data_IF_924574029987
#
_entry.id   IF_924574029987
#
_cell.length_a   1.000
_cell.length_b   1.000
_cell.length_c   1.000
_cell.angle_alpha   90.00
_cell.angle_beta   90.00
_cell.angle_gamma   90.00
#
_symmetry.space_group_name_H-M   'P 1'
#
loop_
_entity.id
_entity.type
_entity.pdbx_description
1 polymer ?
#
# COMPACT_ATOMS: atom_id res chain seq x y z
N UNK A 1 30.03 37.05 46.25
CA UNK A 1 29.31 35.58 46.09
C UNK A 1 28.75 35.55 44.67
N UNK A 2 29.53 34.11 44.73
CA UNK A 2 29.52 34.05 42.90
C UNK A 2 28.13 33.28 42.34
N UNK A 3 27.60 33.92 41.43
CA UNK A 3 26.20 32.40 40.72
C UNK A 3 26.97 31.64 39.88
N UNK A 4 26.55 30.52 40.47
CA UNK A 4 26.94 29.43 39.35
C UNK A 4 26.64 29.42 38.08
N UNK A 5 27.55 29.30 36.88
CA UNK A 5 27.39 29.07 35.87
C UNK A 5 26.89 28.44 35.08
N UNK A 6 25.67 28.73 34.29
CA UNK A 6 24.32 28.16 33.53
C UNK A 6 25.12 27.41 32.05
N UNK A 7 26.24 26.52 32.26
CA UNK A 7 26.85 26.26 31.18
C UNK A 7 26.48 25.21 30.79
N UNK A 8 25.31 24.27 31.01
CA UNK A 8 24.74 22.46 31.01
C UNK A 8 23.58 22.63 29.84
N UNK A 9 22.93 23.68 29.68
CA UNK A 9 21.98 23.19 28.57
C UNK A 9 21.66 23.36 27.28
N UNK A 10 22.88 24.35 26.45
CA UNK A 10 23.22 23.83 25.27
C UNK A 10 23.51 22.50 24.85
N UNK A 11 24.11 21.69 25.34
CA UNK A 11 24.83 19.99 24.98
C UNK A 11 23.55 19.16 24.59
N UNK A 12 23.09 18.97 25.52
CA UNK A 12 21.60 18.14 25.95
C UNK A 12 20.63 18.46 24.70
N UNK A 13 20.25 19.60 24.27
CA UNK A 13 19.20 19.73 23.14
C UNK A 13 19.79 19.55 21.82
N UNK A 14 21.04 19.69 21.17
CA UNK A 14 21.80 19.31 20.32
C UNK A 14 21.86 17.49 20.37
N UNK A 15 21.82 17.02 21.28
CA UNK A 15 22.34 15.17 21.55
C UNK A 15 20.57 14.48 21.28
N UNK A 16 19.62 15.10 22.02
CA UNK A 16 18.19 14.73 22.02
C UNK A 16 18.03 14.66 20.43
N UNK A 17 18.15 15.57 19.92
CA UNK A 17 17.76 16.11 18.28
C UNK A 17 18.07 15.17 17.41
N UNK A 18 19.43 14.90 17.49
CA UNK A 18 20.12 13.64 16.75
C UNK A 18 19.92 12.39 16.81
N UNK A 19 19.51 11.69 18.23
CA UNK A 19 18.49 10.71 18.68
C UNK A 19 17.67 10.55 17.89
N UNK A 20 16.98 11.74 18.13
CA UNK A 20 15.68 11.83 17.59
C UNK A 20 15.71 11.74 15.97
N UNK A 21 16.03 12.19 15.35
CA UNK A 21 16.09 12.42 14.01
C UNK A 21 16.57 10.90 13.33
N UNK A 22 17.55 10.63 13.86
CA UNK A 22 18.45 8.95 13.85
C UNK A 22 17.49 8.33 14.00
N UNK A 23 16.54 8.08 14.91
CA UNK A 23 15.39 6.92 14.90
C UNK A 23 14.43 7.54 14.06
N UNK A 24 13.79 8.72 13.74
CA UNK A 24 12.98 8.90 12.26
C UNK A 24 13.72 8.11 11.45
N UNK A 25 14.95 8.27 10.57
CA UNK A 25 15.84 8.02 9.29
C UNK A 25 15.71 6.98 9.87
N UNK A 26 15.81 5.51 10.75
CA UNK A 26 16.07 4.32 10.85
C UNK A 26 14.69 3.81 11.04
N UNK A 27 13.76 4.24 11.11
CA UNK A 27 12.35 3.82 11.12
C UNK A 27 11.89 3.88 9.51
N UNK A 28 12.34 5.38 8.95
CA UNK A 28 12.03 5.03 7.72
C UNK A 28 12.99 4.30 6.54
N UNK A 29 14.09 4.18 6.96
CA UNK A 29 14.69 2.80 6.35
C UNK A 29 14.69 1.67 6.48
N UNK A 30 14.24 1.15 7.72
CA UNK A 30 13.22 -0.23 7.83
C UNK A 30 12.24 -0.31 7.22
N UNK A 31 11.12 0.71 7.11
CA UNK A 31 10.29 0.36 6.67
C UNK A 31 10.11 0.70 5.33
N UNK A 32 11.28 0.94 4.31
CA UNK A 32 11.36 0.99 2.77
C UNK A 32 12.24 -0.57 2.60
N UNK A 33 12.92 -0.86 3.86
CA UNK A 33 13.28 -2.08 3.42
C UNK A 33 12.37 -3.29 3.49
N UNK A 34 11.42 -3.41 4.12
CA UNK A 34 10.36 -4.23 4.25
C UNK A 34 9.32 -3.72 3.61
N UNK A 35 8.87 -2.70 2.70
CA UNK A 35 8.51 -2.68 1.62
C UNK A 35 8.61 -3.50 0.54
N UNK A 36 10.19 -3.13 0.35
CA UNK A 36 11.19 -4.05 -0.75
C UNK A 36 11.26 -5.21 -0.71
N UNK A 37 11.60 -5.74 1.07
CA UNK A 37 11.15 -7.58 1.12
C UNK A 37 9.24 -7.46 0.57
N UNK A 38 8.63 -7.20 0.97
CA UNK A 38 7.25 -7.71 0.72
C UNK A 38 7.36 -8.01 -0.48
N UNK A 39 7.96 -6.64 -1.88
CA UNK A 39 7.82 -6.91 -3.35
C UNK A 39 9.12 -8.01 -3.63
N UNK A 40 9.70 -8.50 -3.04
CA UNK A 40 10.48 -9.60 -3.16
C UNK A 40 9.31 -11.21 -2.79
N UNK A 41 8.99 -11.30 -2.00
CA UNK A 41 8.11 -11.90 -1.58
C UNK A 41 6.75 -12.31 -2.46
N UNK A 42 6.19 -11.27 -2.45
CA UNK A 42 5.07 -10.90 -3.72
C UNK A 42 5.87 -11.57 -5.51
N UNK A 43 6.72 -11.19 -5.55
CA UNK A 43 7.73 -11.91 -6.55
C UNK A 43 7.74 -13.29 -6.78
N UNK A 44 8.21 -14.09 -5.30
CA UNK A 44 8.45 -15.18 -5.10
C UNK A 44 7.22 -16.03 -5.17
N UNK A 45 6.36 -15.21 -4.40
CA UNK A 45 4.85 -16.10 -4.35
C UNK A 45 4.42 -16.12 -5.41
N UNK A 46 4.51 -16.64 -6.27
CA UNK A 46 3.61 -17.34 -7.77
C UNK A 46 3.80 -18.92 -8.18
N UNK A 47 2.75 -19.54 -8.87
CA UNK A 47 2.54 -20.88 -9.25
C UNK A 47 3.76 -21.30 -9.88
N UNK A 48 4.19 -20.35 -10.66
CA UNK A 48 5.46 -20.58 -11.06
C UNK A 48 6.64 -20.01 -10.71
N UNK A 49 7.51 -20.49 -10.08
CA UNK A 49 8.96 -20.25 -9.83
C UNK A 49 9.61 -19.84 -10.52
N UNK A 50 9.67 -18.47 -11.47
CA UNK A 50 10.67 -17.98 -12.32
C UNK A 50 11.34 -16.84 -11.43
N UNK A 51 12.44 -17.26 -11.60
CA UNK A 51 13.76 -16.51 -11.34
C UNK A 51 13.40 -15.03 -11.19
N UNK A 52 14.56 -14.37 -10.15
CA UNK A 52 14.21 -12.77 -10.45
C UNK A 52 15.02 -12.07 -11.65
N UNK A 53 15.95 -12.54 -12.17
CA UNK A 53 17.13 -11.90 -13.23
C UNK A 53 15.97 -12.51 -14.22
N UNK A 54 15.28 -13.36 -14.81
CA UNK A 54 14.88 -13.61 -15.63
C UNK A 54 13.06 -12.62 -15.71
N UNK A 55 12.52 -12.57 -14.70
CA UNK A 55 11.33 -11.38 -14.91
C UNK A 55 12.24 -10.14 -15.33
N UNK A 56 13.41 -9.93 -14.65
CA UNK A 56 13.77 -8.38 -15.95
C UNK A 56 14.22 -8.46 -16.99
N UNK A 57 14.57 -9.85 -17.25
CA UNK A 57 14.25 -10.55 -18.92
C UNK A 57 13.39 -9.93 -19.85
N UNK A 58 11.87 -10.81 -19.30
CA UNK A 58 10.67 -10.83 -19.49
C UNK A 58 10.33 -9.76 -19.36
N UNK A 59 10.71 -8.50 -18.77
CA UNK A 59 10.37 -6.86 -19.27
C UNK A 59 11.04 -6.42 -19.67
N UNK A 60 12.55 -6.43 -20.15
CA UNK A 60 13.33 -5.80 -20.68
C UNK A 60 13.34 -6.59 -22.08
N UNK A 61 13.63 -7.57 -22.21
CA UNK A 61 13.82 -8.34 -23.71
C UNK A 61 12.66 -9.38 -24.31
N UNK A 62 11.63 -9.37 -23.06
CA UNK A 62 10.30 -10.37 -23.62
C UNK A 62 10.43 -11.74 -24.06
N UNK A 63 12.01 -12.30 -23.67
CA UNK A 63 12.45 -13.38 -23.68
C UNK A 63 11.58 -14.72 -22.88
N UNK A 64 11.19 -15.68 -23.00
CA UNK A 64 10.69 -16.56 -22.47
C UNK A 64 9.45 -17.58 -23.19
N UNK A 65 8.98 -18.36 -22.41
CA UNK A 65 7.98 -19.06 -23.43
C UNK A 65 6.62 -17.87 -22.92
N UNK A 66 5.30 -18.10 -23.56
CA UNK A 66 4.47 -17.19 -23.89
C UNK A 66 3.18 -17.10 -22.58
N UNK A 67 3.51 -18.04 -22.02
CA UNK A 67 2.89 -18.17 -21.19
C UNK A 67 3.46 -17.69 -20.06
N UNK A 68 4.88 -17.69 -19.36
CA UNK A 68 5.79 -16.82 -18.54
C UNK A 68 5.42 -15.61 -18.57
N UNK A 69 5.79 -15.07 -20.18
CA UNK A 69 5.36 -13.24 -20.33
C UNK A 69 4.04 -13.57 -20.52
N UNK A 70 3.31 -13.91 -20.54
CA UNK A 70 1.17 -13.61 -20.33
C UNK A 70 1.27 -13.30 -18.35
N UNK A 71 1.57 -14.45 -17.62
CA UNK A 71 1.59 -14.22 -16.37
C UNK A 71 2.40 -13.51 -15.71
N UNK A 72 3.52 -12.86 -16.11
CA UNK A 72 4.23 -11.77 -15.74
C UNK A 72 3.45 -10.60 -16.20
N UNK A 73 3.30 -10.15 -16.87
CA UNK A 73 2.53 -9.19 -17.58
C UNK A 73 1.25 -8.85 -17.02
N UNK A 74 0.73 -9.64 -17.40
CA UNK A 74 -1.23 -9.92 -17.12
C UNK A 74 -1.53 -9.91 -15.83
N UNK A 75 -0.65 -10.50 -14.69
CA UNK A 75 -1.15 -10.83 -13.45
C UNK A 75 -0.16 -10.59 -12.57
N UNK A 76 0.86 -10.76 -12.68
CA UNK A 76 2.01 -10.08 -11.43
C UNK A 76 2.32 -8.44 -11.54
N UNK A 77 2.92 -7.56 -12.66
CA UNK A 77 2.99 -6.49 -12.80
C UNK A 77 1.83 -5.77 -12.69
N UNK A 78 0.42 -5.39 -13.09
CA UNK A 78 -0.94 -5.09 -12.60
C UNK A 78 -1.03 -5.29 -11.39
N UNK A 79 -0.56 -6.51 -10.28
CA UNK A 79 -1.49 -6.68 -9.34
C UNK A 79 -0.05 -6.09 -8.01
N UNK A 80 1.46 -6.00 -8.29
CA UNK A 80 2.33 -5.25 -7.92
C UNK A 80 1.87 -3.78 -7.35
N UNK A 81 1.75 -3.45 -9.21
CA UNK A 81 1.51 -1.77 -9.60
C UNK A 81 0.13 -1.64 -8.40
N UNK A 82 -1.33 -2.19 -8.45
CA UNK A 82 -2.70 -1.96 -7.98
C UNK A 82 -2.05 -2.33 -5.96
N UNK A 83 -1.09 -3.30 -5.42
CA UNK A 83 -1.08 -2.82 -4.21
C UNK A 83 -0.14 -1.80 -3.79
N UNK A 84 0.68 -1.40 -4.56
CA UNK A 84 1.73 0.15 -4.38
C UNK A 84 0.70 1.01 -4.44
N UNK A 85 -0.19 1.14 -5.01
CA UNK A 85 -1.18 2.61 -5.75
C UNK A 85 -2.49 1.97 -4.49
N UNK A 86 -3.04 1.50 -4.30
CA UNK A 86 -4.26 1.32 -3.10
C UNK A 86 -3.80 0.97 -1.66
N UNK A 87 -1.94 0.64 -1.69
CA UNK A 87 -1.57 0.68 0.19
C UNK A 87 -1.54 2.01 0.23
N UNK A 88 -1.03 2.60 -0.56
CA UNK A 88 -0.29 4.15 -0.65
C UNK A 88 -1.83 4.72 -0.55
N UNK A 89 -2.89 4.39 -0.78
CA UNK A 89 -4.42 5.07 -0.93
C UNK A 89 -4.97 5.42 0.36
N UNK A 90 -4.61 4.10 0.91
CA UNK A 90 -4.96 3.58 2.50
C UNK A 90 -4.09 4.43 3.15
N UNK A 91 -3.28 4.62 3.09
CA UNK A 91 -2.68 5.29 3.95
C UNK A 91 -2.61 6.80 3.86
N UNK A 92 -2.38 7.39 2.84
CA UNK A 92 -2.75 8.46 2.62
C UNK A 92 -4.28 8.90 3.08
N UNK A 93 -5.04 8.57 2.91
CA UNK A 93 -6.38 8.32 3.91
C UNK A 93 -6.72 8.26 4.95
N UNK A 94 -5.76 7.08 5.71
CA UNK A 94 -6.06 7.37 7.11
C UNK A 94 -5.27 8.94 7.69
N UNK A 95 -4.31 9.21 7.10
CA UNK A 95 -3.38 10.15 7.27
C UNK A 95 -4.16 11.56 7.51
N UNK A 96 -4.71 11.70 6.35
CA UNK A 96 -5.50 12.76 6.21
C UNK A 96 -6.97 12.87 7.40
N UNK A 97 -7.39 11.33 7.49
CA UNK A 97 -9.02 11.64 8.41
C UNK A 97 -8.33 11.65 9.80
N UNK A 98 -7.20 11.06 10.07
CA UNK A 98 -6.76 11.45 11.43
C UNK A 98 -5.98 12.84 11.71
N UNK A 99 -5.63 13.47 10.77
CA UNK A 99 -5.78 15.00 10.81
C UNK A 99 -7.06 15.42 11.02
N UNK A 100 -8.00 15.35 10.34
CA UNK A 100 -9.16 16.15 9.96
C UNK A 100 -9.92 16.25 11.51
N UNK A 101 -10.10 14.69 11.95
CA UNK A 101 -10.56 14.75 12.83
C UNK A 101 -9.42 14.53 14.56
N UNK A 102 -8.24 15.58 14.02
CA UNK A 102 -7.88 15.58 15.27
C UNK A 102 -7.73 14.26 16.14
N UNK A 103 -8.00 13.17 15.52
CA UNK A 103 -8.06 11.69 16.23
C UNK A 103 -7.05 10.65 15.91
N UNK A 104 -6.22 9.96 16.38
CA UNK A 104 -5.42 9.24 16.17
C UNK A 104 -5.77 7.84 15.74
N UNK A 105 -7.39 7.64 16.91
CA UNK A 105 -8.01 6.32 16.17
C UNK A 105 -9.08 6.15 15.01
N UNK A 106 -9.31 7.38 14.81
CA UNK A 106 -10.12 7.85 13.59
C UNK A 106 -10.05 6.61 12.73
N UNK A 107 -10.49 5.79 11.99
CA UNK A 107 -10.12 5.03 10.25
C UNK A 107 -10.77 5.49 9.20
N UNK A 108 -11.07 5.67 8.22
CA UNK A 108 -11.09 5.43 6.67
C UNK A 108 -12.68 4.71 6.82
N UNK A 109 -12.83 3.22 7.34
CA UNK A 109 -14.05 2.22 7.36
C UNK A 109 -14.45 2.97 8.38
N UNK A 110 -14.40 3.93 9.50
CA UNK A 110 -15.41 4.40 10.32
C UNK A 110 -16.52 5.45 9.80
N UNK A 111 -16.37 5.87 8.31
CA UNK A 111 -17.10 6.68 7.74
C UNK A 111 -18.60 6.10 6.87
N UNK A 112 -18.27 4.77 6.97
CA UNK A 112 -19.52 3.62 6.22
C UNK A 112 -19.08 3.75 4.79
N UNK A 113 -18.00 4.68 4.12
CA UNK A 113 -17.63 4.53 2.58
C UNK A 113 -17.73 2.87 2.27
N UNK A 114 -17.03 1.99 2.62
CA UNK A 114 -16.67 0.78 2.55
C UNK A 114 -17.70 -0.33 2.11
N UNK A 115 -18.40 -0.14 3.63
CA UNK A 115 -19.85 -1.09 3.95
C UNK A 115 -20.68 -0.64 2.56
N UNK A 116 -20.92 1.25 2.23
CA UNK A 116 -21.90 1.10 1.22
C UNK A 116 -21.30 0.69 -0.47
N UNK A 117 -20.17 0.98 -0.26
CA UNK A 117 -19.75 0.11 -1.62
C UNK A 117 -19.42 -1.57 -1.75
N UNK A 118 -19.18 -1.93 -0.60
CA UNK A 118 -19.47 -3.46 -0.41
C UNK A 118 -21.19 -4.09 -0.58
N UNK A 119 -22.03 -3.15 -0.14
CA UNK A 119 -23.20 -3.49 -0.08
C UNK A 119 -23.82 -3.30 -1.60
N UNK A 120 -23.72 -1.88 -2.10
CA UNK A 120 -24.10 -1.77 -3.73
C UNK A 120 -23.41 -3.18 -4.61
N UNK A 121 -21.38 -3.33 -4.75
CA UNK A 121 -21.65 -4.76 -5.29
C UNK A 121 -22.41 -5.81 -4.94
N UNK A 122 -22.35 -6.17 -3.92
CA UNK A 122 -23.24 -7.14 -3.68
C UNK A 122 -24.72 -7.58 -4.10
N UNK A 123 -25.30 -6.27 -4.20
CA UNK A 123 -26.85 -6.25 -4.54
C UNK A 123 -26.62 -6.79 -5.96
N UNK A 124 -25.83 -5.59 -6.91
CA UNK A 124 -25.97 -5.29 -8.16
C UNK A 124 -25.14 -7.14 -8.48
N UNK A 125 -24.54 -7.76 -8.09
CA UNK A 125 -23.86 -8.92 -8.04
C UNK A 125 -25.17 -9.88 -8.27
N UNK A 126 -25.87 -9.99 -7.01
CA UNK A 126 -27.00 -10.76 -6.93
C UNK A 126 -27.90 -10.93 -8.18
N UNK A 127 -28.39 -9.62 -8.52
CA UNK A 127 -29.32 -9.53 -9.67
C UNK A 127 -28.73 -9.73 -10.71
N UNK A 128 -27.50 -9.16 -11.56
CA UNK A 128 -27.26 -9.60 -12.64
C UNK A 128 -26.73 -10.78 -12.92
N UNK A 129 -26.43 -11.85 -11.72
CA UNK A 129 -26.19 -13.14 -11.71
C UNK A 129 -27.39 -14.09 -11.95
N UNK A 130 -28.17 -14.03 -11.30
CA UNK A 130 -29.68 -14.03 -11.11
C UNK A 130 -30.36 -13.95 -13.10
N UNK A 131 -30.47 -12.60 -13.56
CA UNK A 131 -30.68 -12.33 -14.76
C UNK A 131 -30.27 -12.70 -16.24
N UNK A 132 -28.50 -12.70 -15.89
CA UNK A 132 -28.00 -12.56 -17.22
C UNK A 132 -27.02 -13.94 -16.72
N UNK A 133 -26.72 -14.81 -15.99
CA UNK A 133 -25.35 -15.55 -15.78
C UNK A 133 -24.62 -15.01 -15.82
N UNK A 134 -23.74 -13.67 -16.13
CA UNK A 134 -22.28 -13.12 -15.88
C UNK A 134 -22.64 -11.62 -15.72
N UNK A 135 -22.19 -11.16 -14.69
CA UNK A 135 -21.26 -9.90 -14.30
C UNK A 135 -20.26 -9.30 -14.56
N UNK A 136 -20.47 -8.26 -15.98
CA UNK A 136 -19.24 -7.52 -16.69
C UNK A 136 -18.89 -6.60 -15.56
N UNK A 137 -17.27 -6.61 -14.88
CA UNK A 137 -16.34 -6.15 -14.57
C UNK A 137 -16.93 -4.40 -14.48
N UNK A 138 -16.67 -4.06 -15.25
CA UNK A 138 -17.15 -2.27 -15.36
C UNK A 138 -18.71 -2.33 -14.42
N UNK A 139 -19.63 -2.95 -14.48
CA UNK A 139 -20.89 -2.86 -13.80
C UNK A 139 -20.63 -2.79 -12.36
N UNK A 140 -19.56 -3.93 -11.82
CA UNK A 140 -19.41 -4.06 -10.61
C UNK A 140 -18.37 -2.85 -9.46
N UNK A 141 -17.67 -1.95 -11.00
CA UNK A 141 -16.74 -1.02 -10.63
C UNK A 141 -17.85 0.51 -10.68
N UNK A 142 -18.67 0.34 -11.31
CA UNK A 142 -19.26 1.46 -11.10
C UNK A 142 -20.53 1.35 -9.89
N UNK A 143 -21.07 -0.24 -9.67
CA UNK A 143 -21.49 0.04 -8.30
C UNK A 143 -21.25 0.23 -6.91
N UNK A 144 -19.94 0.15 -7.11
CA UNK A 144 -18.65 0.36 -6.00
C UNK A 144 -18.63 2.01 -5.88
N UNK A 145 -18.84 2.66 -6.70
CA UNK A 145 -18.43 4.19 -6.90
C UNK A 145 -20.00 4.26 -6.31
N UNK A 146 -21.37 4.23 -6.31
CA UNK A 146 -22.76 4.52 -6.63
C UNK A 146 -22.77 4.50 -4.80
N UNK A 147 -22.45 2.95 -4.42
CA UNK A 147 -22.74 2.73 -2.71
C UNK A 147 -21.58 3.53 -2.07
#
# INVERSE_FOLDING_TARGET
MELPMEHGRAGSFHEENFRRRSRYTLVFVLLAAAFCAIIILNINTGNVNIPLGRILQIIFTRSGSVDEVNIVWKIRLPRILMSAILGGALALSGFLLQTFFENPIAGPFVLGISSGAKMAVAIVMIYFIDMFGKVPSVILILAAFVG
#
